data_IF_981799526089
#
_entry.id   IF_981799526089
#
_cell.length_a   1.000
_cell.length_b   1.000
_cell.length_c   1.000
_cell.angle_alpha   90.00
_cell.angle_beta   90.00
_cell.angle_gamma   90.00
#
_symmetry.space_group_name_H-M   'P 1'
#
loop_
_entity.id
_entity.type
_entity.pdbx_description
1 polymer ?
#
# COMPACT_ATOMS: atom_id res chain seq x y z
N UNK A 1 20.09 60.88 -21.99
CA UNK A 1 21.09 59.69 -21.42
C UNK A 1 20.44 59.23 -20.34
N UNK A 2 19.95 57.65 -20.93
CA UNK A 2 19.18 56.72 -19.54
C UNK A 2 20.10 56.49 -18.24
N UNK A 3 19.41 56.62 -17.36
CA UNK A 3 20.19 55.49 -16.32
C UNK A 3 18.67 54.66 -15.60
N UNK A 4 18.85 53.27 -16.45
CA UNK A 4 17.72 52.57 -15.89
C UNK A 4 17.46 52.65 -13.80
N UNK A 5 15.90 52.62 -13.38
CA UNK A 5 15.80 52.11 -12.57
C UNK A 5 15.45 50.89 -12.73
N UNK A 6 16.35 50.17 -11.81
CA UNK A 6 16.43 48.31 -11.86
C UNK A 6 15.29 48.06 -10.97
N UNK A 7 14.47 47.35 -11.86
CA UNK A 7 13.46 47.07 -10.96
C UNK A 7 13.61 45.94 -9.78
N UNK A 8 13.54 45.81 -9.13
CA UNK A 8 13.67 44.52 -7.45
C UNK A 8 12.85 44.03 -7.67
N UNK A 9 13.24 42.25 -9.00
CA UNK A 9 12.50 41.42 -8.70
C UNK A 9 12.45 40.40 -7.27
N UNK A 10 11.09 40.13 -6.83
CA UNK A 10 10.77 39.75 -5.61
C UNK A 10 11.66 38.22 -5.67
N UNK A 11 12.96 37.74 -5.32
CA UNK A 11 12.86 35.95 -5.69
C UNK A 11 11.44 35.15 -4.87
N UNK A 12 11.85 34.45 -5.92
CA UNK A 12 10.46 33.39 -5.60
C UNK A 12 10.83 32.91 -3.89
N UNK A 13 10.21 32.66 -3.47
CA UNK A 13 10.45 32.15 -2.29
C UNK A 13 10.43 30.42 -2.47
N UNK A 14 11.39 30.11 -2.40
CA UNK A 14 11.76 28.79 -1.87
C UNK A 14 10.81 28.10 -1.15
N UNK A 15 9.72 27.42 -0.88
CA UNK A 15 8.89 26.74 -0.30
C UNK A 15 9.45 25.69 0.07
N UNK A 16 10.43 25.90 1.31
CA UNK A 16 11.02 24.75 2.47
C UNK A 16 9.86 23.16 2.32
N UNK A 17 10.94 22.18 1.95
CA UNK A 17 9.49 21.31 1.73
C UNK A 17 9.28 20.56 3.07
N UNK A 18 8.52 20.42 3.29
CA UNK A 18 7.33 19.66 4.86
C UNK A 18 8.53 18.28 5.55
N UNK A 19 8.33 18.76 6.40
CA UNK A 19 9.01 16.97 7.51
C UNK A 19 8.36 16.11 6.61
N UNK A 20 8.78 14.92 7.58
CA UNK A 20 8.45 13.64 7.23
C UNK A 20 6.82 13.69 6.46
N UNK A 21 6.35 12.96 5.65
CA UNK A 21 4.54 12.74 5.10
C UNK A 21 4.55 11.53 6.05
N UNK A 22 3.15 11.92 6.66
CA UNK A 22 2.23 11.13 7.25
C UNK A 22 1.82 9.84 6.53
N UNK A 23 1.74 8.99 6.77
CA UNK A 23 1.41 7.49 5.36
C UNK A 23 0.05 6.67 6.68
N UNK A 24 -1.05 7.45 6.08
CA UNK A 24 -2.69 6.77 6.75
C UNK A 24 -3.29 5.89 5.62
N UNK A 25 -3.92 4.88 6.24
CA UNK A 25 -4.86 4.03 5.69
C UNK A 25 -6.22 4.52 5.31
N UNK A 26 -6.68 4.19 4.11
CA UNK A 26 -8.23 5.21 4.20
C UNK A 26 -9.55 4.79 4.85
N UNK A 27 -10.49 5.59 5.78
CA UNK A 27 -11.19 4.98 6.16
C UNK A 27 -12.01 6.01 5.86
N UNK A 28 -13.62 5.23 5.79
CA UNK A 28 -15.05 6.03 5.44
C UNK A 28 -15.35 7.14 6.13
N UNK A 29 -14.71 7.30 7.22
CA UNK A 29 -15.25 8.43 7.94
C UNK A 29 -14.44 9.77 7.10
N UNK A 30 -13.39 9.55 6.31
CA UNK A 30 -12.45 10.60 6.26
C UNK A 30 -12.53 11.19 4.64
N UNK A 31 -13.90 10.06 3.73
CA UNK A 31 -14.40 10.52 2.73
C UNK A 31 -15.16 12.42 2.77
N UNK A 32 -15.40 12.95 3.15
CA UNK A 32 -16.00 13.88 3.18
C UNK A 32 -14.98 15.36 3.21
N UNK A 33 -13.86 14.84 3.84
CA UNK A 33 -12.65 15.60 3.79
C UNK A 33 -11.73 14.93 1.99
N UNK A 34 -11.29 14.13 1.96
CA UNK A 34 -10.32 13.74 1.45
C UNK A 34 -10.80 13.34 -0.26
N UNK A 35 -11.97 13.16 -0.06
CA UNK A 35 -12.79 12.65 -2.15
C UNK A 35 -12.53 14.09 -2.62
N UNK A 36 -12.55 14.98 -2.44
CA UNK A 36 -12.28 16.15 -3.00
C UNK A 36 -11.17 16.14 -3.66
N UNK A 37 -9.81 15.77 -2.89
CA UNK A 37 -8.37 16.27 -3.20
C UNK A 37 -7.74 15.13 -3.72
N UNK A 38 -8.24 13.70 -3.46
CA UNK A 38 -8.21 12.45 -4.04
C UNK A 38 -8.60 12.24 -5.54
N UNK A 39 -9.75 13.05 -5.76
CA UNK A 39 -10.44 13.29 -6.84
C UNK A 39 -9.43 14.20 -7.80
N UNK A 40 -9.28 15.33 -7.33
CA UNK A 40 -8.28 16.45 -7.72
C UNK A 40 -6.91 16.15 -7.95
N UNK A 41 -6.21 15.29 -7.29
CA UNK A 41 -4.75 14.68 -7.47
C UNK A 41 -4.86 14.04 -8.69
N UNK A 42 -5.81 12.66 -9.00
CA UNK A 42 -5.68 11.66 -9.48
C UNK A 42 -5.98 12.28 -11.13
N UNK A 43 -6.95 13.14 -10.97
CA UNK A 43 -7.53 13.91 -12.48
C UNK A 43 -6.15 14.52 -13.11
N UNK A 44 -5.26 15.05 -12.43
CA UNK A 44 -4.22 15.86 -13.00
C UNK A 44 -3.51 14.64 -13.33
N UNK A 45 -3.26 13.56 -13.06
CA UNK A 45 -1.92 12.80 -13.03
C UNK A 45 -2.51 11.50 -14.18
N UNK A 46 -4.48 10.85 -13.90
CA UNK A 46 -4.48 10.05 -15.41
C UNK A 46 -5.56 10.78 -16.36
N UNK A 47 -5.08 9.97 -17.63
CA UNK A 47 -5.56 10.21 -18.74
C UNK A 47 -7.25 10.31 -18.92
N UNK A 48 -7.56 9.56 -17.88
CA UNK A 48 -9.20 9.01 -17.76
C UNK A 48 -10.21 9.77 -16.76
N UNK A 49 -10.92 10.40 -17.40
CA UNK A 49 -12.18 10.88 -16.08
C UNK A 49 -12.66 9.63 -15.82
N UNK A 50 -12.18 9.55 -14.04
CA UNK A 50 -13.36 9.01 -13.48
C UNK A 50 -14.84 9.24 -12.84
N UNK A 51 -15.59 8.52 -12.73
CA UNK A 51 -16.87 9.30 -12.04
C UNK A 51 -16.68 9.22 -10.42
N UNK A 52 -17.44 10.09 -9.74
CA UNK A 52 -17.56 9.91 -8.29
C UNK A 52 -17.49 8.10 -7.86
N UNK A 53 -18.64 7.39 -8.56
CA UNK A 53 -19.15 5.83 -7.92
C UNK A 53 -18.06 5.40 -8.62
N UNK A 54 -16.73 5.29 -9.38
CA UNK A 54 -15.90 4.99 -9.12
C UNK A 54 -14.61 4.82 -8.21
N UNK A 55 -14.34 5.78 -7.52
CA UNK A 55 -13.88 6.02 -6.25
C UNK A 55 -14.79 5.49 -5.14
N UNK A 56 -16.12 5.76 -4.76
CA UNK A 56 -16.87 5.23 -3.86
C UNK A 56 -16.30 3.88 -4.04
N UNK A 57 -16.39 3.17 -5.03
CA UNK A 57 -16.73 1.53 -5.13
C UNK A 57 -15.32 0.63 -4.66
N UNK A 58 -14.25 1.67 -5.08
CA UNK A 58 -13.07 0.91 -4.34
C UNK A 58 -13.01 1.04 -2.61
N UNK A 59 -13.11 2.54 -2.61
CA UNK A 59 -13.07 2.76 -1.34
C UNK A 59 -14.14 2.52 -0.08
N UNK A 60 -15.29 2.41 -0.33
CA UNK A 60 -16.21 1.77 0.54
C UNK A 60 -15.79 -0.24 0.74
N UNK A 61 -15.38 -0.42 0.04
CA UNK A 61 -15.87 -1.75 -0.03
C UNK A 61 -13.80 -2.47 0.02
N UNK A 62 -12.86 -1.62 -0.11
CA UNK A 62 -11.35 -2.09 0.00
C UNK A 62 -11.00 -0.65 0.67
N UNK A 63 -11.16 0.12 1.33
CA UNK A 63 -10.83 1.47 1.96
C UNK A 63 -9.29 0.81 2.83
N UNK A 64 -9.70 -0.41 3.39
CA UNK A 64 -8.04 -0.96 4.32
C UNK A 64 -7.29 -1.07 3.06
N UNK A 65 -7.48 -1.30 2.48
CA UNK A 65 -6.37 -1.74 1.06
C UNK A 65 -5.60 -0.18 0.33
N UNK A 66 -6.08 0.89 0.84
CA UNK A 66 -6.27 2.02 0.14
C UNK A 66 -5.37 2.88 1.34
N UNK A 67 -4.18 3.85 0.61
CA UNK A 67 -3.27 4.38 1.29
C UNK A 67 -3.63 5.98 1.09
N UNK A 68 -2.77 7.05 1.95
CA UNK A 68 -2.96 8.46 1.74
C UNK A 68 -1.61 9.05 2.37
N UNK A 69 -0.57 9.26 1.28
CA UNK A 69 0.16 10.57 2.09
C UNK A 69 0.12 11.98 2.54
N UNK A 70 0.15 12.60 3.72
CA UNK A 70 -0.05 13.84 4.30
C UNK A 70 1.16 14.29 4.68
N UNK A 71 0.52 15.39 4.45
CA UNK A 71 1.64 16.47 4.96
C UNK A 71 0.86 16.91 6.44
N UNK A 72 1.71 17.04 7.58
CA UNK A 72 1.33 16.73 9.06
C UNK A 72 1.40 18.36 9.91
N UNK A 73 2.14 19.28 8.95
CA UNK A 73 2.37 20.40 8.95
C UNK A 73 1.54 21.60 8.78
N UNK A 74 0.55 21.38 7.68
CA UNK A 74 -0.84 21.67 7.48
C UNK A 74 -1.63 21.21 7.80
N UNK A 75 -2.40 21.69 8.84
CA UNK A 75 -3.39 21.57 9.96
C UNK A 75 -4.99 21.88 9.27
N UNK A 76 -5.76 20.78 9.14
CA UNK A 76 -6.92 20.62 8.47
C UNK A 76 -7.78 21.79 8.93
N UNK A 77 -8.01 22.45 7.78
CA UNK A 77 -8.76 24.11 7.95
C UNK A 77 -9.83 23.76 6.49
N UNK A 78 -10.94 23.97 7.04
CA UNK A 78 -12.36 24.34 6.15
C UNK A 78 -11.95 25.54 4.95
N UNK A 79 -11.03 26.34 5.26
CA UNK A 79 -10.56 27.48 4.17
C UNK A 79 -9.26 26.47 3.23
N UNK A 80 -8.42 25.57 3.74
CA UNK A 80 -7.27 25.04 3.16
C UNK A 80 -7.41 24.05 2.30
N UNK A 81 -6.76 23.47 1.24
CA UNK A 81 -7.11 22.50 0.54
C UNK A 81 -6.38 20.98 1.97
N UNK A 82 -6.84 19.94 1.50
CA UNK A 82 -6.06 18.79 2.73
C UNK A 82 -5.02 18.70 2.00
N UNK A 83 -3.72 18.49 2.73
CA UNK A 83 -2.70 18.34 2.65
C UNK A 83 -2.35 16.63 1.92
N UNK A 84 -3.09 16.56 0.86
CA UNK A 84 -2.69 14.86 0.67
C UNK A 84 -1.50 15.43 -0.80
N UNK A 85 -1.03 14.31 -0.67
CA UNK A 85 0.29 14.69 -1.33
C UNK A 85 0.76 13.13 -2.35
N UNK A 86 -0.17 12.21 -1.81
CA UNK A 86 -0.16 11.15 -2.37
C UNK A 86 -1.25 9.73 -2.07
N UNK A 87 -1.57 9.55 -3.31
CA UNK A 87 -2.94 8.48 -2.81
C UNK A 87 -2.81 7.23 -3.77
N UNK A 88 -2.57 6.00 -2.91
CA UNK A 88 -2.66 4.70 -3.77
C UNK A 88 -4.65 3.98 -3.54
N UNK A 89 -5.06 3.63 -4.69
CA UNK A 89 -6.37 2.89 -4.40
C UNK A 89 -6.25 1.81 -4.73
N UNK A 90 -6.73 0.18 -4.32
CA UNK A 90 -6.65 -1.00 -4.62
C UNK A 90 -7.67 -1.75 -4.32
N UNK A 91 -7.89 -2.95 -4.48
CA UNK A 91 -8.52 -3.65 -4.42
C UNK A 91 -7.99 -5.37 -4.38
N UNK A 92 -8.81 -6.26 -3.63
CA UNK A 92 -8.67 -7.75 -3.18
C UNK A 92 -9.96 -8.55 -3.41
N UNK A 93 -9.72 -9.34 -4.33
CA UNK A 93 -10.95 -10.61 -4.96
C UNK A 93 -10.45 -11.34 -5.41
N UNK A 94 -11.73 -12.98 -5.30
CA UNK A 94 -11.14 -13.85 -5.83
C UNK A 94 -11.29 -13.92 -7.32
N UNK A 95 -10.31 -14.10 -8.15
CA UNK A 95 -10.61 -14.52 -9.72
C UNK A 95 -10.04 -16.18 -9.73
N UNK A 96 -11.47 -16.55 -10.28
CA UNK A 96 -11.63 -17.50 -10.75
C UNK A 96 -11.27 -18.06 -11.93
N UNK A 97 -10.44 -17.85 -12.89
CA UNK A 97 -9.72 -18.30 -14.00
C UNK A 97 -8.77 -19.03 -13.61
N UNK A 98 -8.46 -19.39 -12.21
CA UNK A 98 -7.41 -20.36 -12.16
C UNK A 98 -7.91 -21.41 -11.01
N UNK A 99 -7.88 -22.64 -11.33
CA UNK A 99 -8.18 -23.77 -10.62
C UNK A 99 -6.52 -24.25 -9.64
N UNK A 100 -7.01 -24.14 -8.11
CA UNK A 100 -8.09 -23.18 -7.61
C UNK A 100 -8.26 -22.00 -7.73
N UNK A 101 -9.46 -21.22 -7.34
CA UNK A 101 -9.09 -19.87 -7.07
C UNK A 101 -8.42 -19.46 -6.60
N UNK A 102 -7.67 -18.26 -7.17
CA UNK A 102 -6.59 -17.11 -6.62
C UNK A 102 -7.60 -15.95 -5.92
N UNK A 103 -6.78 -15.37 -4.84
CA UNK A 103 -6.90 -14.46 -4.29
C UNK A 103 -6.17 -13.30 -4.86
N UNK A 104 -6.54 -12.34 -5.70
CA UNK A 104 -6.07 -11.55 -6.60
C UNK A 104 -6.01 -9.84 -5.79
N UNK A 105 -5.08 -9.65 -5.37
CA UNK A 105 -4.78 -7.83 -5.30
C UNK A 105 -4.98 -7.27 -6.87
N UNK A 106 -5.30 -5.58 -6.54
CA UNK A 106 -5.22 -5.10 -7.93
C UNK A 106 -5.11 -3.73 -7.59
N UNK A 107 -3.67 -2.61 -7.93
CA UNK A 107 -3.88 -1.12 -7.96
C UNK A 107 -4.47 -0.90 -9.05
N UNK A 108 -5.45 0.24 -8.71
CA UNK A 108 -6.41 0.35 -9.62
C UNK A 108 -5.91 1.95 -9.93
N UNK A 109 -5.53 2.75 -8.94
CA UNK A 109 -4.98 4.30 -9.16
C UNK A 109 -3.74 4.48 -8.04
N UNK A 110 -2.37 5.29 -8.86
CA UNK A 110 -1.80 5.74 -7.99
C UNK A 110 -1.39 7.23 -8.19
N UNK A 111 -1.05 8.08 -7.53
CA UNK A 111 -1.04 9.44 -8.01
C UNK A 111 -0.56 10.17 -6.81
N UNK A 112 0.87 10.86 -7.36
CA UNK A 112 1.46 11.60 -6.23
C UNK A 112 1.58 13.16 -7.08
N UNK A 113 1.64 14.06 -6.02
CA UNK A 113 1.70 15.10 -6.33
C UNK A 113 2.80 15.86 -7.01
N UNK A 114 2.72 16.61 -7.84
CA UNK A 114 4.12 17.00 -9.04
C UNK A 114 5.34 17.31 -8.19
N UNK A 115 5.57 18.33 -7.19
CA UNK A 115 5.76 18.82 -6.32
C UNK A 115 6.80 17.78 -5.34
N UNK A 116 5.83 16.77 -5.05
CA UNK A 116 6.56 15.89 -3.78
C UNK A 116 7.06 14.34 -4.73
N UNK A 117 6.89 14.70 -6.49
CA UNK A 117 7.66 13.24 -6.95
C UNK A 117 9.48 12.93 -6.85
N UNK A 118 9.84 12.31 -6.90
CA UNK A 118 11.18 11.68 -6.67
C UNK A 118 11.43 11.68 -5.09
N UNK A 119 10.91 11.47 -4.62
CA UNK A 119 10.77 11.22 -2.99
C UNK A 119 10.72 10.14 -2.37
N UNK A 120 10.66 8.79 -3.78
CA UNK A 120 9.95 7.54 -2.75
C UNK A 120 8.48 7.57 -2.32
N UNK A 121 7.74 8.38 -2.53
CA UNK A 121 6.23 7.86 -1.88
C UNK A 121 5.52 7.06 -2.60
N UNK A 122 4.93 7.19 -3.64
CA UNK A 122 4.65 6.16 -4.65
C UNK A 122 5.05 4.47 -4.36
N UNK A 123 6.67 4.99 -3.81
CA UNK A 123 7.87 3.28 -3.76
C UNK A 123 7.13 2.78 -2.04
N UNK A 124 6.74 3.90 -1.31
CA UNK A 124 6.06 3.58 0.02
C UNK A 124 4.36 3.42 -0.14
N UNK A 125 3.42 4.43 -0.74
CA UNK A 125 2.34 3.41 -0.72
C UNK A 125 2.10 2.38 -1.25
N UNK A 126 2.77 1.45 -2.34
CA UNK A 126 2.74 0.43 -3.20
C UNK A 126 3.07 -0.40 -2.10
N UNK A 127 4.07 -0.41 -1.19
CA UNK A 127 4.72 -1.49 -0.34
C UNK A 127 3.75 -1.50 0.69
N UNK A 128 3.28 -0.41 1.35
CA UNK A 128 1.76 -0.71 2.04
C UNK A 128 1.19 -1.23 1.83
N UNK A 129 0.75 -1.17 0.54
CA UNK A 129 -0.62 -2.03 -0.34
C UNK A 129 -0.42 -3.07 -0.39
N UNK A 130 0.59 -4.03 -0.67
CA UNK A 130 1.57 -4.66 -0.80
C UNK A 130 1.47 -5.69 0.45
N UNK A 131 1.64 -5.04 1.39
CA UNK A 131 1.42 -5.61 2.70
C UNK A 131 0.29 -5.50 3.33
N UNK A 132 -0.55 -5.33 3.15
CA UNK A 132 -1.95 -5.31 3.41
C UNK A 132 -2.50 -6.31 2.93
N UNK A 133 -2.24 -6.16 1.49
CA UNK A 133 -2.83 -7.78 0.27
C UNK A 133 -2.33 -8.69 1.14
N UNK A 134 -1.16 -8.82 1.19
CA UNK A 134 -0.58 -10.04 1.31
C UNK A 134 -1.24 -10.65 3.09
N UNK A 135 -1.10 -9.76 4.22
CA UNK A 135 -2.00 -10.20 5.35
C UNK A 135 -3.32 -10.82 5.01
N UNK A 136 -3.60 -10.34 4.31
CA UNK A 136 -5.01 -10.99 3.98
C UNK A 136 -4.91 -11.83 3.00
N UNK A 137 -4.03 -12.37 2.61
CA UNK A 137 -4.03 -13.64 1.96
C UNK A 137 -4.02 -13.72 0.42
N UNK A 138 -3.39 -12.50 -0.13
CA UNK A 138 -3.46 -12.20 -1.43
C UNK A 138 -1.78 -13.49 -2.41
N UNK A 139 -2.81 -13.86 -3.29
CA UNK A 139 -1.82 -14.79 -4.31
C UNK A 139 -0.82 -14.43 -5.22
N UNK A 140 -1.32 -13.04 -5.78
CA UNK A 140 -0.89 -12.15 -6.68
C UNK A 140 -1.78 -10.91 -6.77
N UNK A 141 -0.46 -9.45 -7.62
CA UNK A 141 -1.24 -8.73 -7.07
C UNK A 141 -1.10 -8.55 -8.67
N UNK A 142 -1.50 -7.41 -9.38
CA UNK A 142 -1.60 -6.90 -10.36
C UNK A 142 -2.18 -5.56 -10.63
N UNK A 143 -1.71 -5.22 -11.81
CA UNK A 143 -2.43 -3.70 -11.99
C UNK A 143 -1.71 -3.30 -14.20
N UNK A 144 -2.41 -2.28 -14.62
CA UNK A 144 -2.16 -1.76 -16.03
C UNK A 144 -1.42 -0.12 -15.64
N UNK A 145 -0.84 -0.28 -16.79
CA UNK A 145 -0.13 0.59 -17.03
C UNK A 145 -0.10 1.12 -18.43
N UNK A 146 -0.35 2.94 -18.76
CA UNK A 146 0.35 2.97 -19.84
C UNK A 146 1.57 2.49 -20.50
N UNK A 147 1.46 2.35 -21.49
CA UNK A 147 3.32 1.70 -22.30
C UNK A 147 4.35 3.49 -22.63
N UNK A 148 3.68 4.48 -22.58
CA UNK A 148 4.23 5.76 -22.10
C UNK A 148 4.50 5.82 -21.24
N UNK A 149 3.93 5.51 -20.14
CA UNK A 149 4.70 6.11 -19.11
C UNK A 149 6.03 5.00 -18.04
N UNK A 150 6.69 5.50 -18.75
CA UNK A 150 8.27 4.79 -17.99
C UNK A 150 8.34 5.44 -16.84
N UNK A 151 8.13 5.93 -16.11
CA UNK A 151 8.38 6.76 -14.81
C UNK A 151 7.61 5.67 -13.72
N UNK A 152 6.14 4.87 -13.84
CA UNK A 152 5.87 3.93 -13.49
C UNK A 152 5.86 2.87 -13.54
N UNK A 153 6.40 2.48 -15.07
CA UNK A 153 7.03 1.18 -15.43
C UNK A 153 8.22 0.71 -14.84
N UNK A 154 9.18 1.72 -14.39
CA UNK A 154 10.56 1.47 -13.64
C UNK A 154 10.43 1.71 -12.17
N UNK A 155 9.32 2.19 -11.84
CA UNK A 155 8.93 1.59 -10.54
C UNK A 155 8.21 0.37 -10.43
N UNK A 156 7.41 0.22 -10.71
CA UNK A 156 6.66 -0.98 -10.50
C UNK A 156 8.07 -2.33 -11.04
N UNK A 157 9.12 -2.22 -11.88
CA UNK A 157 9.86 -3.07 -12.07
C UNK A 157 10.75 -3.07 -10.86
N UNK A 158 10.78 -1.89 -10.32
CA UNK A 158 11.99 -1.95 -8.91
C UNK A 158 11.61 -2.84 -8.28
N UNK A 159 10.17 -3.04 -8.04
CA UNK A 159 9.47 -3.83 -6.97
C UNK A 159 9.10 -5.14 -7.03
N UNK A 160 9.52 -5.27 -8.28
CA UNK A 160 9.45 -6.58 -8.89
C UNK A 160 8.43 -7.74 -9.26
N UNK A 161 7.21 -6.42 -10.07
CA UNK A 161 6.34 -6.82 -10.99
C UNK A 161 7.11 -6.78 -12.41
N UNK A 162 6.53 -8.38 -13.24
CA UNK A 162 7.16 -8.30 -14.16
C UNK A 162 5.63 -7.89 -15.15
N UNK A 163 6.57 -7.84 -16.54
CA UNK A 163 5.04 -7.23 -17.61
C UNK A 163 4.77 -8.52 -17.82
N UNK A 164 3.07 -8.86 -17.91
CA UNK A 164 2.57 -10.28 -18.38
C UNK A 164 1.93 -10.20 -19.56
N UNK A 165 1.09 -9.33 -19.72
CA UNK A 165 0.48 -8.87 -20.93
C UNK A 165 0.17 -7.68 -21.24
N UNK A 166 0.98 -7.08 -22.77
CA UNK A 166 -0.04 -6.12 -23.81
C UNK A 166 -1.32 -6.13 -24.20
N UNK A 167 -2.14 -4.73 -23.58
CA UNK A 167 -2.94 -4.92 -24.10
C UNK A 167 -2.99 -3.47 -25.40
N UNK A 168 -3.72 -3.98 -26.13
CA UNK A 168 -4.04 -3.10 -27.37
C UNK A 168 -5.09 -2.21 -27.22
N UNK A 169 -4.72 -1.30 -27.47
CA UNK A 169 -5.88 -0.15 -27.30
C UNK A 169 -6.80 0.03 -25.72
N UNK A 170 -6.32 -0.45 -24.79
CA UNK A 170 -6.57 -0.86 -23.41
C UNK A 170 -7.26 0.90 -22.91
N UNK A 171 -6.39 2.00 -23.25
CA UNK A 171 -7.03 3.17 -22.69
C UNK A 171 -8.13 3.95 -23.49
N UNK A 172 -9.03 4.88 -23.42
CA UNK A 172 -9.45 5.63 -23.84
C UNK A 172 -8.93 6.36 -25.19
N UNK A 173 -7.47 6.74 -24.73
CA UNK A 173 -6.95 7.63 -25.97
C UNK A 173 -6.19 6.93 -27.26
N UNK A 174 -6.82 5.35 -26.89
CA UNK A 174 -6.70 4.24 -28.02
C UNK A 174 -5.10 3.97 -27.53
N UNK A 175 -4.38 4.16 -26.53
CA UNK A 175 -2.75 3.75 -26.17
C UNK A 175 -2.95 2.30 -26.07
N UNK A 176 -1.90 1.93 -26.04
CA UNK A 176 -1.40 0.11 -25.14
C UNK A 176 -1.29 0.80 -23.81
N UNK A 177 -1.78 -0.77 -22.86
CA UNK A 177 -1.34 -1.06 -21.36
C UNK A 177 -0.30 -2.22 -21.26
N UNK A 178 1.08 -2.58 -20.79
CA UNK A 178 1.07 -3.23 -19.94
C UNK A 178 0.55 -4.04 -18.61
N UNK A 179 -0.41 -5.23 -18.79
CA UNK A 179 -0.71 -5.24 -17.58
C UNK A 179 0.42 -6.34 -16.93
N UNK A 180 0.89 -5.97 -15.72
CA UNK A 180 2.09 -6.25 -15.16
C UNK A 180 1.85 -7.11 -13.52
N UNK A 181 2.69 -8.27 -13.23
CA UNK A 181 1.65 -8.69 -12.01
C UNK A 181 3.45 -9.08 -11.22
N UNK A 182 2.62 -9.06 -9.76
CA UNK A 182 3.71 -9.70 -9.02
C UNK A 182 2.82 -11.10 -8.35
N UNK A 183 3.73 -12.69 -8.79
CA UNK A 183 2.91 -13.60 -8.22
C UNK A 183 4.17 -14.84 -7.87
N UNK A 184 5.02 -14.91 -8.58
CA UNK A 184 6.39 -16.10 -8.34
C UNK A 184 6.91 -15.44 -7.44
N UNK A 185 7.56 -14.28 -7.28
CA UNK A 185 8.03 -13.29 -6.17
C UNK A 185 7.44 -12.63 -4.93
N UNK A 186 5.80 -13.14 -5.32
CA UNK A 186 4.96 -12.77 -4.47
C UNK A 186 4.94 -13.23 -3.32
N UNK A 187 5.17 -14.59 -3.28
CA UNK A 187 5.01 -15.92 -2.33
C UNK A 187 6.54 -15.86 -1.66
N UNK A 188 7.59 -15.11 -2.24
CA UNK A 188 8.80 -14.93 -1.26
C UNK A 188 8.83 -14.23 -1.00
N UNK A 189 8.14 -12.81 -1.24
CA UNK A 189 7.81 -11.53 -0.54
C UNK A 189 6.78 -11.92 0.77
N UNK A 190 6.29 -12.36 0.77
CA UNK A 190 5.62 -12.95 1.82
C UNK A 190 6.24 -13.55 3.10
N UNK A 191 6.93 -14.72 2.20
CA UNK A 191 7.45 -15.64 2.68
C UNK A 191 8.99 -14.52 3.87
N UNK A 192 9.58 -13.66 3.64
CA UNK A 192 10.68 -13.20 3.97
C UNK A 192 10.50 -11.92 4.67
N UNK A 193 8.99 -11.41 4.69
CA UNK A 193 7.82 -10.12 5.32
C UNK A 193 7.81 -11.23 7.08
N UNK A 194 7.37 -12.54 6.74
CA UNK A 194 6.73 -12.87 7.80
C UNK A 194 8.36 -13.83 8.55
N UNK A 195 9.35 -13.53 7.97
CA UNK A 195 10.33 -13.67 8.70
C UNK A 195 11.17 -13.09 9.45
N UNK A 196 11.41 -11.81 9.10
CA UNK A 196 11.28 -10.45 9.71
C UNK A 196 10.22 -10.41 11.21
N UNK A 197 9.09 -10.42 10.82
CA UNK A 197 8.32 -10.12 11.44
C UNK A 197 8.27 -10.86 12.56
N UNK A 198 8.32 -12.83 12.61
CA UNK A 198 8.83 -13.34 13.59
C UNK A 198 10.14 -13.17 14.37
N UNK A 199 11.08 -12.69 13.13
CA UNK A 199 12.29 -12.55 14.35
C UNK A 199 12.29 -11.40 14.76
N UNK A 200 11.14 -10.32 15.03
CA UNK A 200 11.69 -9.48 16.01
C UNK A 200 10.52 -9.62 17.08
N UNK A 201 9.84 -10.31 16.77
CA UNK A 201 8.61 -10.57 18.28
C UNK A 201 9.73 -11.60 18.84
N UNK A 202 10.45 -12.18 18.32
CA UNK A 202 11.24 -13.07 19.21
C UNK A 202 12.33 -12.14 20.30
N UNK A 203 12.80 -10.86 19.42
CA UNK A 203 13.45 -9.78 20.51
C UNK A 203 12.73 -9.22 21.16
N UNK A 204 11.60 -9.20 21.88
CA UNK A 204 10.74 -8.23 21.98
C UNK A 204 10.16 -9.17 23.49
N UNK A 205 10.24 -10.98 23.04
CA UNK A 205 9.95 -11.52 24.29
C UNK A 205 11.20 -12.06 25.63
N UNK A 206 12.14 -11.24 25.51
CA UNK A 206 13.02 -11.21 26.93
C UNK A 206 12.85 -11.26 28.07
N UNK A 207 11.95 -12.04 28.12
CA UNK A 207 11.84 -12.48 29.44
C UNK A 207 10.52 -13.16 29.84
N UNK A 208 10.69 -14.56 29.42
CA UNK A 208 9.77 -15.63 30.33
C UNK A 208 10.23 -17.04 29.91
N UNK A 209 10.27 -18.04 30.91
CA UNK A 209 10.93 -18.73 31.25
C UNK A 209 10.82 -20.13 30.28
N UNK A 210 12.02 -20.81 29.95
CA UNK A 210 11.81 -22.47 29.71
C UNK A 210 12.06 -22.46 28.30
N UNK A 211 12.32 -22.50 27.32
CA UNK A 211 12.42 -23.06 26.23
C UNK A 211 12.95 -24.06 25.62
N UNK A 212 12.41 -24.88 24.52
CA UNK A 212 12.61 -26.00 23.65
C UNK A 212 13.89 -25.31 22.67
N UNK A 213 15.11 -25.66 23.18
CA UNK A 213 16.20 -25.15 21.90
C UNK A 213 15.54 -25.44 20.78
N UNK A 214 15.78 -24.31 20.19
CA UNK A 214 15.02 -23.98 18.44
C UNK A 214 16.82 -23.27 17.85
N UNK A 215 17.39 -24.19 17.31
CA UNK A 215 18.66 -24.02 16.40
C UNK A 215 18.70 -23.62 15.42
N UNK A 216 19.43 -22.50 15.34
CA UNK A 216 19.45 -21.31 14.32
C UNK A 216 20.55 -21.32 14.00
N UNK A 217 21.37 -21.50 12.68
CA UNK A 217 21.99 -20.54 12.25
C UNK A 217 22.39 -19.36 11.81
N UNK A 218 23.88 -19.01 11.80
CA UNK A 218 24.40 -18.37 11.66
C UNK A 218 23.88 -17.36 10.95
N UNK A 219 22.76 -17.49 9.81
CA UNK A 219 21.99 -16.58 9.19
C UNK A 219 20.36 -16.07 9.56
N UNK A 220 20.08 -16.74 10.25
CA UNK A 220 18.83 -17.13 11.22
C UNK A 220 17.99 -17.82 10.33
N UNK A 221 18.44 -18.51 9.57
CA UNK A 221 17.43 -20.00 9.48
C UNK A 221 16.82 -21.00 10.60
N UNK A 222 15.69 -21.07 10.96
CA UNK A 222 15.33 -21.78 11.45
C UNK A 222 15.44 -23.65 10.96
N UNK A 223 16.14 -24.50 11.71
CA UNK A 223 16.80 -25.59 11.42
C UNK A 223 15.78 -26.47 12.31
N UNK A 224 15.53 -27.40 11.72
CA UNK A 224 15.44 -28.98 12.62
C UNK A 224 16.23 -29.31 12.85
N UNK A 225 16.14 -30.53 14.00
CA UNK A 225 16.92 -31.49 14.99
C UNK A 225 17.79 -32.11 13.87
N UNK A 226 17.85 -32.46 12.63
CA UNK A 226 18.56 -33.05 11.84
C UNK A 226 19.72 -31.26 10.65
N UNK A 227 19.35 -30.53 10.94
CA UNK A 227 19.94 -29.31 10.31
C UNK A 227 19.20 -29.04 8.85
N UNK A 228 17.85 -29.17 8.98
CA UNK A 228 17.02 -29.05 7.18
C UNK A 228 16.68 -27.99 8.07
N UNK A 229 16.16 -26.47 6.75
CA UNK A 229 15.22 -25.88 6.77
C UNK A 229 13.72 -26.19 6.94
N UNK A 230 12.63 -26.03 7.08
CA UNK A 230 11.71 -26.55 6.77
C UNK A 230 10.70 -26.32 5.00
N UNK A 231 10.06 -27.68 4.82
CA UNK A 231 9.57 -27.37 3.43
C UNK A 231 8.76 -26.50 2.68
N UNK A 232 8.26 -26.20 1.49
CA UNK A 232 7.71 -25.13 1.43
C UNK A 232 6.00 -24.66 1.97
N UNK A 233 5.88 -26.84 2.37
CA UNK A 233 4.05 -26.74 2.82
C UNK A 233 4.54 -26.45 3.93
N UNK A 234 5.24 -26.65 4.96
CA UNK A 234 5.62 -26.10 6.72
C UNK A 234 5.44 -24.75 6.51
N UNK A 235 5.90 -24.05 5.84
CA UNK A 235 5.66 -22.74 5.96
C UNK A 235 4.09 -21.93 5.64
N UNK A 236 3.33 -22.57 4.51
CA UNK A 236 1.90 -22.86 4.04
C UNK A 236 1.15 -22.75 5.43
N UNK A 237 1.30 -23.84 6.33
CA UNK A 237 0.86 -23.96 7.61
C UNK A 237 1.25 -23.25 8.51
N UNK A 238 2.09 -22.45 8.56
CA UNK A 238 2.72 -21.95 9.21
C UNK A 238 1.88 -20.07 8.86
N UNK A 239 1.88 -20.11 7.97
CA UNK A 239 0.97 -18.90 7.39
C UNK A 239 -0.48 -18.25 7.98
N UNK A 240 -0.73 -20.07 7.40
CA UNK A 240 -2.26 -19.90 7.70
C UNK A 240 -2.63 -20.06 9.09
N UNK A 241 -1.86 -20.32 9.97
CA UNK A 241 -2.10 -20.39 11.47
C UNK A 241 -1.86 -18.56 11.70
N UNK A 242 -1.10 -17.98 11.84
CA UNK A 242 -0.63 -16.55 11.65
C UNK A 242 -1.81 -16.16 11.50
N UNK A 243 -2.12 -15.91 9.81
CA UNK A 243 -3.12 -15.00 9.54
C UNK A 243 -4.60 -15.23 10.70
N UNK A 244 -4.62 -16.63 10.71
CA UNK A 244 -5.57 -16.54 11.89
C UNK A 244 -5.83 -16.17 12.76
N UNK A 245 -4.31 -16.09 13.71
CA UNK A 245 -4.36 -15.77 14.96
C UNK A 245 -4.24 -14.17 14.90
N UNK A 246 -4.23 -13.19 14.03
CA UNK A 246 -4.36 -11.80 13.74
C UNK A 246 -5.96 -11.64 13.38
N UNK A 247 -6.62 -11.98 12.85
CA UNK A 247 -7.95 -12.28 13.01
C UNK A 247 -8.70 -12.44 14.03
N UNK A 248 -8.11 -13.17 14.79
CA UNK A 248 -8.65 -13.28 16.20
C UNK A 248 -8.47 -12.40 17.36
N UNK A 249 -7.09 -11.65 17.03
CA UNK A 249 -6.44 -10.33 17.37
C UNK A 249 -7.29 -9.13 17.29
N UNK A 250 -8.47 -9.12 16.60
CA UNK A 250 -9.45 -8.19 16.05
C UNK A 250 -10.81 -8.38 16.25
N UNK A 251 -11.20 -9.49 16.84
CA UNK A 251 -12.65 -9.58 16.95
C UNK A 251 -12.66 -9.38 18.87
N UNK A 252 -11.67 -9.54 19.44
CA UNK A 252 -11.13 -9.57 21.04
C UNK A 252 -11.73 -7.70 21.57
N UNK A 253 -11.13 -7.09 20.48
CA UNK A 253 -11.68 -5.52 21.11
C UNK A 253 -12.53 -4.72 20.96
N UNK A 254 -13.75 -5.58 20.40
CA UNK A 254 -15.12 -5.08 20.05
C UNK A 254 -16.24 -5.68 21.11
N UNK A 255 -15.90 -6.48 22.30
CA UNK A 255 -16.43 -6.94 22.86
C UNK A 255 -16.75 -6.57 24.27
N UNK A 256 -15.87 -5.67 24.66
CA UNK A 256 -15.98 -4.86 25.96
C UNK A 256 -16.64 -3.50 26.50
N UNK A 257 -17.76 -3.30 25.81
CA UNK A 257 -18.81 -2.08 26.24
C UNK A 257 -19.68 -2.37 25.78
N UNK A 258 -20.31 -3.40 26.65
CA UNK A 258 -22.11 -3.33 26.51
C UNK A 258 -22.37 -3.53 28.04
N UNK A 259 -22.36 -2.64 29.39
CA UNK A 259 -23.22 -2.72 30.67
C UNK A 259 -22.79 -1.21 30.90
N UNK A 260 -24.71 -1.19 31.72
CA UNK A 260 -24.76 0.59 32.15
C UNK A 260 -25.37 0.82 31.33
N UNK A 261 -26.27 1.78 31.54
CA UNK A 261 -27.41 2.66 32.22
C UNK A 261 -28.67 2.23 32.27
N UNK A 262 -29.53 2.04 33.48
CA UNK A 262 -30.51 1.82 33.35
C UNK A 262 -31.43 3.12 33.58
N UNK A 263 -32.46 3.61 33.22
CA UNK A 263 -33.46 4.65 33.53
C UNK A 263 -33.87 4.83 34.95
N UNK A 264 -34.29 5.77 35.41
CA UNK A 264 -35.67 6.03 35.44
C UNK A 264 -36.30 6.97 34.53
#
# INVERSE_FOLDING_TARGET
>A
MSSESSSIIPKSSSKELPAELRYIQYEHSLEKQYLPSIRALISKDLSEPYSIYVYRYFLYQWGDLCFMALDPSIPLSPSTTPPLHGILISKLETHSSHSPPTLRGYIAMLAVSSSFRGRGIATKLVKLAIDAMAARGADEIVLETEEGNVAAMRLYERLGFVRSKKLSRYYLNGSCAYRTGLGEDFSKYCRRRLMRAFLNVSCDHGRVGRQERIFVDGNGGNLDKNGRGPSNIQWDIILKQLTTLNQRGQTVDQGKNMVEEQEP
#
